data_IF_891696539717
#
_entry.id   IF_891696539717
#
_cell.length_a   1.000
_cell.length_b   1.000
_cell.length_c   1.000
_cell.angle_alpha   90.00
_cell.angle_beta   90.00
_cell.angle_gamma   90.00
#
_symmetry.space_group_name_H-M   'P 1'
#
loop_
_entity.id
_entity.type
_entity.pdbx_description
1 polymer ?
#
# COMPACT_ATOMS: atom_id res chain seq x y z
N UNK A 1 -26.50 -8.80 -6.91
CA UNK A 1 -24.86 -8.83 -6.87
C UNK A 1 -24.23 -8.96 -5.81
N UNK A 2 -23.25 -9.89 -5.96
CA UNK A 2 -22.58 -9.83 -4.78
C UNK A 2 -22.23 -8.82 -4.25
N UNK A 3 -21.70 -8.63 -2.87
CA UNK A 3 -20.86 -7.15 -2.63
C UNK A 3 -19.39 -7.85 -2.64
N UNK A 4 -18.37 -6.86 -3.02
CA UNK A 4 -17.29 -6.76 -2.64
C UNK A 4 -16.78 -7.07 -1.54
N UNK A 5 -15.58 -8.25 -2.02
CA UNK A 5 -14.87 -8.54 -0.82
C UNK A 5 -14.40 -7.72 0.09
N UNK A 6 -13.75 -7.08 -0.55
CA UNK A 6 -12.79 -5.95 0.06
C UNK A 6 -13.33 -4.57 0.20
N UNK A 7 -14.92 -4.49 -0.12
CA UNK A 7 -15.25 -3.25 -0.80
C UNK A 7 -15.49 -1.81 0.80
N UNK A 8 -14.94 -2.38 2.40
CA UNK A 8 -14.56 -1.75 3.86
C UNK A 8 -13.63 -0.72 2.75
N UNK A 9 -12.81 -1.16 2.28
CA UNK A 9 -11.08 -1.06 1.58
C UNK A 9 -11.12 0.01 0.51
N UNK A 10 -12.15 0.03 -0.15
CA UNK A 10 -11.67 0.58 -2.05
C UNK A 10 -11.79 2.12 -1.61
N UNK A 11 -11.32 2.84 -0.51
CA UNK A 11 -10.28 4.48 -0.63
C UNK A 11 -9.33 3.99 -0.89
N UNK A 12 -8.59 3.23 -0.69
CA UNK A 12 -7.41 2.76 -1.20
C UNK A 12 -7.37 1.58 -2.34
N UNK A 13 -8.45 1.43 -3.32
CA UNK A 13 -8.52 0.92 -4.46
C UNK A 13 -7.55 1.23 -5.52
N UNK A 14 -6.84 2.56 -5.56
CA UNK A 14 -6.36 2.91 -6.81
C UNK A 14 -3.97 2.44 -5.82
N UNK A 15 -4.32 2.46 -5.15
CA UNK A 15 -3.13 1.55 -4.20
C UNK A 15 -3.01 0.27 -4.92
N UNK A 16 -4.44 -0.69 -4.08
CA UNK A 16 -4.45 -1.92 -4.49
C UNK A 16 -4.24 -2.44 -6.00
N UNK A 17 -4.76 -1.55 -6.91
CA UNK A 17 -5.27 -1.61 -8.31
C UNK A 17 -3.47 -1.51 -8.89
N UNK A 18 -2.95 -0.47 -8.37
CA UNK A 18 -1.34 -0.51 -8.89
C UNK A 18 -0.49 -1.35 -8.61
N UNK A 19 -0.31 -1.66 -7.26
CA UNK A 19 -0.11 -2.78 -7.02
C UNK A 19 0.38 -4.38 -7.85
N UNK A 20 -1.49 -4.66 -7.60
CA UNK A 20 -1.78 -6.00 -8.56
C UNK A 20 -0.99 -5.95 -9.41
N UNK A 21 -1.43 -4.81 -10.27
CA UNK A 21 -1.09 -4.76 -11.76
C UNK A 21 0.60 -4.81 -11.82
N UNK A 22 1.43 -4.05 -11.34
CA UNK A 22 2.83 -4.41 -10.74
C UNK A 22 3.38 -5.67 -10.72
N UNK A 23 2.77 -6.39 -9.93
CA UNK A 23 3.55 -7.81 -9.38
C UNK A 23 2.83 -8.66 -10.49
N UNK A 24 1.93 -8.53 -11.26
CA UNK A 24 1.72 -9.15 -12.38
C UNK A 24 1.20 -10.76 -12.03
N UNK A 25 2.24 -11.65 -12.85
CA UNK A 25 2.12 -12.80 -13.60
C UNK A 25 3.13 -13.43 -11.99
N UNK A 26 3.75 -12.81 -11.57
CA UNK A 26 4.52 -13.02 -10.25
C UNK A 26 3.64 -13.77 -9.21
N UNK A 27 2.42 -13.31 -8.98
CA UNK A 27 1.36 -13.83 -7.91
C UNK A 27 0.21 -13.92 -8.25
N UNK A 28 -0.36 -14.92 -7.78
CA UNK A 28 -1.60 -15.44 -7.28
C UNK A 28 -2.50 -15.09 -6.80
N UNK A 29 -4.12 -14.11 -7.00
CA UNK A 29 -4.88 -13.49 -6.35
C UNK A 29 -5.09 -12.73 -7.34
N UNK A 30 -7.02 -12.01 -6.81
CA UNK A 30 -7.34 -11.13 -7.87
C UNK A 30 -6.94 -9.42 -7.19
N UNK A 31 -7.02 -9.16 -6.15
CA UNK A 31 -6.71 -8.15 -4.83
C UNK A 31 -5.09 -8.42 -3.72
N UNK A 32 -4.63 -7.23 -3.40
CA UNK A 32 -3.29 -7.27 -2.92
C UNK A 32 -3.86 -8.12 -1.76
N UNK A 33 -4.88 -8.01 -0.77
CA UNK A 33 -5.11 -8.91 0.29
C UNK A 33 -5.16 -10.78 0.16
N UNK A 34 -5.35 -10.71 -1.48
CA UNK A 34 -5.52 -11.69 -2.18
C UNK A 34 -3.61 -13.00 -2.12
N UNK A 35 -2.80 -11.83 -2.24
CA UNK A 35 -1.71 -12.02 -2.25
C UNK A 35 -0.71 -12.02 -1.14
N UNK A 36 -1.39 -11.57 0.06
CA UNK A 36 -0.82 -11.59 1.32
C UNK A 36 -1.20 -12.76 1.96
N UNK A 37 -0.01 -13.22 2.65
CA UNK A 37 -0.56 -14.93 3.19
C UNK A 37 -0.68 -14.11 4.91
N UNK A 38 -0.57 -15.17 5.95
CA UNK A 38 -1.03 -14.91 7.04
C UNK A 38 0.97 -15.23 7.82
N UNK A 39 1.73 -15.53 6.81
CA UNK A 39 3.26 -15.27 6.95
C UNK A 39 3.83 -14.10 6.55
N UNK A 40 3.21 -13.48 5.49
CA UNK A 40 3.71 -11.74 5.03
C UNK A 40 4.04 -11.16 6.11
N UNK A 41 5.50 -10.43 5.92
CA UNK A 41 5.76 -9.27 6.78
C UNK A 41 6.22 -8.19 6.40
N UNK A 42 5.39 -7.13 6.48
CA UNK A 42 5.06 -6.07 6.34
C UNK A 42 5.75 -4.95 6.87
N UNK A 43 7.18 -4.31 6.70
CA UNK A 43 7.60 -3.33 7.31
C UNK A 43 7.43 -1.97 6.80
N UNK A 44 7.45 -1.34 7.99
CA UNK A 44 7.18 0.16 7.52
C UNK A 44 8.26 1.03 7.94
N UNK A 45 9.08 1.70 6.92
CA UNK A 45 10.66 2.31 7.17
C UNK A 45 10.38 3.78 7.38
N UNK A 46 9.10 3.99 7.80
CA UNK A 46 8.88 5.59 8.48
C UNK A 46 8.25 5.41 9.55
N UNK A 47 8.20 6.86 10.32
CA UNK A 47 8.06 7.32 11.32
C UNK A 47 6.80 7.76 11.61
N UNK A 48 5.45 7.84 11.45
CA UNK A 48 4.21 8.26 11.86
C UNK A 48 3.21 7.62 12.38
N UNK A 49 3.88 6.95 13.56
CA UNK A 49 2.65 6.55 14.74
C UNK A 49 2.09 5.34 14.24
N UNK A 50 2.33 4.85 12.88
CA UNK A 50 2.40 3.17 12.42
C UNK A 50 3.17 2.12 13.17
N UNK A 51 2.47 0.95 13.50
CA UNK A 51 3.57 -0.14 13.56
C UNK A 51 4.60 -0.15 12.90
N UNK A 52 5.82 -0.53 13.01
CA UNK A 52 7.14 -0.75 12.44
C UNK A 52 6.72 -1.95 11.38
N UNK A 53 6.58 -3.27 12.59
CA UNK A 53 6.31 -4.20 11.70
C UNK A 53 4.88 -5.00 11.65
N UNK A 54 3.88 -5.27 10.45
CA UNK A 54 2.91 -6.05 10.47
C UNK A 54 3.19 -7.12 10.08
N UNK A 55 2.26 -8.43 10.96
CA UNK A 55 2.59 -9.80 10.37
C UNK A 55 1.43 -10.16 10.20
N UNK A 56 1.25 -10.65 8.84
CA UNK A 56 0.10 -11.55 8.30
C UNK A 56 -0.51 -10.65 8.30
N UNK A 57 -2.15 -11.18 7.13
CA UNK A 57 -3.16 -10.89 6.63
C UNK A 57 -3.58 -10.08 7.34
N UNK A 58 -4.24 -11.04 8.27
CA UNK A 58 -5.29 -9.57 9.63
C UNK A 58 -4.95 -8.94 10.15
N UNK A 59 -3.90 -8.66 10.85
CA UNK A 59 -3.08 -7.07 11.04
C UNK A 59 -2.69 -6.23 9.92
N UNK A 60 -2.49 -6.80 8.90
CA UNK A 60 -2.29 -5.66 7.52
C UNK A 60 -3.45 -4.94 7.10
N UNK A 61 -4.68 -6.54 7.35
CA UNK A 61 -5.87 -5.55 7.22
C UNK A 61 -6.44 -4.77 7.76
N UNK A 62 -6.45 -4.78 9.49
CA UNK A 62 -6.60 -4.27 10.56
C UNK A 62 -5.83 -2.83 10.30
N UNK A 63 -4.72 -2.78 9.65
CA UNK A 63 -3.72 -1.74 9.64
C UNK A 63 -4.33 -0.24 8.37
N UNK A 64 -4.89 -1.39 7.11
CA UNK A 64 -5.80 -1.18 6.11
C UNK A 64 -6.98 0.22 6.70
N UNK A 65 -7.55 -0.33 7.20
CA UNK A 65 -8.75 -0.20 8.10
C UNK A 65 -8.59 1.42 8.61
N UNK A 66 -7.41 1.29 9.31
CA UNK A 66 -7.18 2.98 9.65
C UNK A 66 -6.56 3.40 9.06
N UNK A 67 -5.33 3.32 7.51
CA UNK A 67 -5.65 4.05 6.54
C UNK A 67 -6.46 4.68 5.67
N UNK A 68 -7.79 3.53 5.80
CA UNK A 68 -8.88 4.19 4.92
C UNK A 68 -9.73 5.12 5.37
N UNK A 69 -10.17 5.04 6.79
CA UNK A 69 -10.39 6.50 7.36
C UNK A 69 -9.65 7.42 7.96
N UNK A 70 -8.63 7.72 7.51
CA UNK A 70 -7.71 8.88 7.10
C UNK A 70 -7.76 9.35 6.19
N UNK A 71 -7.43 8.87 4.83
CA UNK A 71 -6.99 8.70 3.64
C UNK A 71 -8.02 8.38 2.44
N UNK A 72 -8.25 9.35 1.82
CA UNK A 72 -8.72 8.30 0.46
C UNK A 72 -8.30 8.86 -0.97
N UNK A 73 -7.89 7.42 -1.02
CA UNK A 73 -7.54 8.05 -2.65
C UNK A 73 -8.24 8.21 -3.57
N UNK A 74 -7.67 8.83 -4.62
CA UNK A 74 -8.04 9.02 -6.18
C UNK A 74 -7.57 8.97 -7.12
N UNK A 75 -6.58 8.69 -7.01
CA UNK A 75 -5.37 8.11 -8.02
C UNK A 75 -4.25 7.57 -7.54
N UNK A 76 -3.41 6.69 -8.31
CA UNK A 76 -2.12 6.34 -8.12
C UNK A 76 -1.51 6.15 -9.38
N UNK A 77 -0.69 6.69 -9.59
CA UNK A 77 0.41 6.61 -11.70
C UNK A 77 1.60 6.57 -10.94
N UNK A 78 2.11 6.92 -11.80
CA UNK A 78 3.89 6.99 -12.48
C UNK A 78 4.37 5.39 -11.72
N UNK A 79 4.19 4.43 -12.13
CA UNK A 79 4.16 3.32 -12.11
C UNK A 79 6.17 2.62 -12.70
N UNK A 80 7.11 2.25 -12.04
CA UNK A 80 7.98 1.99 -12.25
C UNK A 80 8.25 0.69 -11.85
N UNK A 81 8.86 -0.44 -12.50
CA UNK A 81 8.83 -1.74 -12.10
C UNK A 81 9.92 -1.66 -12.12
N UNK A 82 11.03 -2.27 -10.98
CA UNK A 82 12.60 -2.57 -11.13
C UNK A 82 12.80 -4.03 -11.08
N UNK A 83 13.13 -4.98 -12.16
CA UNK A 83 13.61 -6.37 -11.56
C UNK A 83 14.65 -6.49 -11.21
N UNK A 84 15.04 -7.16 -10.37
CA UNK A 84 16.43 -7.56 -9.58
C UNK A 84 17.10 -8.82 -10.29
N UNK A 85 18.07 -9.33 -9.98
CA UNK A 85 18.86 -10.71 -10.75
C UNK A 85 17.97 -12.11 -9.91
N UNK A 86 17.91 -11.30 -8.61
CA UNK A 86 16.56 -12.55 -7.69
C UNK A 86 15.49 -12.01 -8.44
N UNK A 87 15.12 -13.16 -8.88
CA UNK A 87 13.89 -12.80 -9.70
C UNK A 87 12.10 -12.96 -8.76
N UNK A 88 12.66 -13.03 -7.28
CA UNK A 88 11.72 -12.91 -6.79
C UNK A 88 11.42 -11.78 -6.17
N UNK A 89 12.38 -11.05 -6.10
CA UNK A 89 12.53 -9.44 -5.62
C UNK A 89 12.25 -8.36 -6.15
N UNK A 90 11.53 -7.90 -6.19
CA UNK A 90 11.30 -6.59 -7.60
C UNK A 90 11.16 -5.15 -6.45
N UNK A 91 11.55 -4.09 -6.87
CA UNK A 91 11.26 -2.58 -6.29
C UNK A 91 10.36 -2.07 -7.28
N UNK A 92 9.60 -1.75 -6.60
CA UNK A 92 8.26 -0.34 -6.77
C UNK A 92 8.60 1.17 -6.42
N UNK A 93 8.30 1.89 -7.79
CA UNK A 93 8.55 3.37 -7.74
C UNK A 93 6.82 4.09 -7.94
N UNK A 94 6.31 4.49 -7.21
CA UNK A 94 4.75 5.05 -8.10
C UNK A 94 4.43 6.35 -7.05
N UNK A 95 3.40 7.00 -7.29
CA UNK A 95 2.69 7.63 -6.28
C UNK A 95 1.22 7.49 -6.05
N UNK A 96 0.94 8.28 -5.14
CA UNK A 96 -0.71 7.84 -4.54
C UNK A 96 -0.90 9.47 -4.52
N UNK A 97 -2.30 9.78 -4.81
CA UNK A 97 -3.24 11.65 -4.75
C UNK A 97 -4.47 11.27 -4.07
N UNK A 98 -4.64 11.74 -3.13
CA UNK A 98 -5.98 12.18 -2.97
C UNK A 98 -6.01 13.21 -1.72
N UNK A 99 -7.18 12.48 -0.68
CA UNK A 99 -7.03 13.58 0.03
C UNK A 99 -7.15 13.21 1.91
N UNK A 100 -6.66 14.05 3.09
CA UNK A 100 -7.38 13.81 4.07
C UNK A 100 -8.72 13.86 4.60
N UNK A 101 -8.85 12.52 4.96
CA UNK A 101 -10.79 12.50 4.95
C UNK A 101 -11.46 13.54 5.73
N UNK A 102 -10.44 13.86 7.31
CA UNK A 102 -10.84 14.29 8.28
C UNK A 102 -11.08 16.41 7.91
N UNK A 103 -9.78 16.74 6.94
CA UNK A 103 -9.57 18.23 6.72
C UNK A 103 -10.12 18.67 5.29
N UNK A 104 -10.08 17.37 4.66
CA UNK A 104 -10.04 17.69 3.20
C UNK A 104 -8.77 18.45 2.10
N UNK A 105 -7.76 18.55 2.82
CA UNK A 105 -6.10 18.63 2.55
C UNK A 105 -5.87 17.71 1.66
N UNK A 106 -5.48 18.29 0.65
CA UNK A 106 -4.73 17.34 -0.53
C UNK A 106 -3.96 16.71 -0.03
N UNK A 107 -3.85 15.07 -0.45
CA UNK A 107 -2.37 14.37 -0.01
C UNK A 107 -1.51 13.62 -1.33
N UNK A 108 -0.46 14.41 -1.62
CA UNK A 108 0.32 13.39 -2.71
C UNK A 108 1.49 13.13 -1.94
N UNK A 109 1.98 11.93 -1.91
CA UNK A 109 2.78 11.28 -2.00
C UNK A 109 3.84 10.42 -3.03
N UNK A 110 4.70 10.27 -2.95
CA UNK A 110 5.79 9.31 -3.54
C UNK A 110 6.10 7.95 -2.58
N UNK A 111 6.50 6.47 -2.95
CA UNK A 111 6.62 5.75 -2.75
C UNK A 111 7.39 4.89 -3.66
N UNK A 112 8.54 4.19 -2.58
CA UNK A 112 9.52 3.18 -2.90
C UNK A 112 9.05 1.91 -1.92
N UNK A 113 9.18 0.62 -2.65
CA UNK A 113 8.49 -0.74 -2.21
C UNK A 113 9.27 -1.52 -2.56
N UNK A 114 9.72 -2.53 -1.73
CA UNK A 114 10.95 -3.60 -1.63
C UNK A 114 9.88 -4.87 -1.70
N UNK A 115 9.96 -5.76 -2.82
CA UNK A 115 9.18 -6.49 -2.42
C UNK A 115 9.34 -8.30 -2.58
N UNK A 116 9.34 -8.65 -1.66
CA UNK A 116 9.56 -10.32 -1.88
C UNK A 116 8.77 -11.05 -1.84
N UNK A 117 8.65 -12.10 -3.50
CA UNK A 117 7.85 -13.06 -3.50
C UNK A 117 8.41 -14.35 -3.87
N UNK A 118 7.58 -15.55 -2.76
CA UNK A 118 7.74 -16.69 -2.75
C UNK A 118 6.50 -17.42 -2.62
N UNK A 119 6.15 -18.37 -3.33
CA UNK A 119 4.98 -19.28 -3.62
C UNK A 119 3.96 -18.34 -4.16
N UNK A 120 4.58 -17.87 -5.21
CA UNK A 120 3.69 -16.99 -5.92
C UNK A 120 2.39 -15.78 -4.96
N UNK A 121 3.28 -15.53 -3.75
CA UNK A 121 2.69 -15.23 -2.70
C UNK A 121 4.24 -13.80 -2.20
N UNK A 122 3.36 -12.59 -1.61
CA UNK A 122 4.11 -11.34 -1.07
C UNK A 122 4.84 -12.41 0.40
N UNK A 123 5.97 -12.82 0.12
CA UNK A 123 6.68 -12.95 1.50
C UNK A 123 7.10 -11.66 2.63
N UNK A 124 7.62 -10.33 1.84
CA UNK A 124 7.99 -9.76 2.48
C UNK A 124 7.93 -8.44 1.44
N UNK A 125 7.26 -6.95 2.78
CA UNK A 125 7.20 -5.94 2.32
C UNK A 125 8.07 -5.01 2.78
N UNK A 126 8.60 -4.31 1.97
CA UNK A 126 9.35 -3.20 2.60
C UNK A 126 9.15 -1.59 2.38
N UNK A 127 8.47 -1.12 2.57
CA UNK A 127 8.08 0.38 2.37
C UNK A 127 8.26 1.58 2.83
N UNK A 128 9.22 2.33 1.97
CA UNK A 128 9.79 3.96 2.05
C UNK A 128 8.66 4.92 1.17
N UNK A 129 8.45 5.81 2.12
CA UNK A 129 7.57 6.88 1.50
C UNK A 129 8.22 8.47 1.99
N UNK A 130 7.88 9.52 1.17
CA UNK A 130 8.51 10.59 1.88
C UNK A 130 7.64 10.43 2.41
N UNK A 131 8.06 10.65 4.09
CA UNK A 131 7.22 10.90 5.36
C UNK A 131 7.14 12.73 5.40
N UNK A 132 7.63 13.10 5.00
CA UNK A 132 7.28 14.66 4.95
C UNK A 132 6.64 14.95 4.77
N UNK A 133 5.95 14.82 3.30
CA UNK A 133 4.64 15.00 2.78
C UNK A 133 3.81 14.59 3.32
N UNK A 134 3.35 13.15 3.98
CA UNK A 134 2.68 12.73 4.79
C UNK A 134 2.41 13.52 5.88
N UNK A 135 3.47 13.71 6.63
CA UNK A 135 3.39 14.52 7.99
C UNK A 135 2.57 15.84 7.74
N UNK A 136 2.99 15.99 6.69
CA UNK A 136 2.64 17.72 6.43
C UNK A 136 1.18 17.62 6.37
N UNK A 137 0.52 16.84 5.08
CA UNK A 137 -0.54 16.49 4.92
C UNK A 137 -1.41 16.19 6.20
N UNK A 138 -1.11 15.13 7.01
CA UNK A 138 -2.24 15.20 8.62
C UNK A 138 -2.29 15.85 9.31
N UNK A 139 -1.31 17.00 9.20
CA UNK A 139 -0.80 17.74 10.48
C UNK A 139 -1.87 18.84 10.02
N UNK A 140 -1.72 19.55 8.51
CA UNK A 140 -2.58 20.58 7.95
C UNK A 140 -3.79 20.77 8.75
N UNK A 141 -3.95 22.08 8.65
CA UNK A 141 -5.64 22.52 9.48
C UNK A 141 -6.51 22.41 7.81
N UNK A 142 -7.83 22.42 8.12
CA UNK A 142 -8.56 22.37 7.08
C UNK A 142 -8.65 23.69 6.49
N UNK A 143 -8.66 23.76 4.42
CA UNK A 143 -8.57 25.20 3.96
C UNK A 143 -10.04 25.82 4.31
#
# INVERSE_FOLDING_TARGET
MPPKKYAAYQAADPYFSLIRKALGDLVDGEHFFDIVTDNTIYEVLYDLGWPRIIRGRADLMAAFRGYVDSIALQSANKLVVHKTDDGRVVVLEYEVHGIIVATRVKYNNRFCSIVKIESRKIAHWRDYMDSLAASKALTAKAP
#
